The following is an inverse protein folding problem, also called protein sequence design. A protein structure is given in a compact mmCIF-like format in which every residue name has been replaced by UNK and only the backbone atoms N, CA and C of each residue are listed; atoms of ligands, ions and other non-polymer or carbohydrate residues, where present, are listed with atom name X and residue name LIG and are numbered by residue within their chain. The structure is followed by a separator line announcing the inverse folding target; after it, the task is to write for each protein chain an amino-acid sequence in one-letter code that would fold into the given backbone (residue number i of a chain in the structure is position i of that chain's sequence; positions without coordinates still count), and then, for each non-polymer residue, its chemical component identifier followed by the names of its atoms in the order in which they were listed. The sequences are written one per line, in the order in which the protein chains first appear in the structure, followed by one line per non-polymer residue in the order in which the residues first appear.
data_IF_428590205831
#
_entry.id   IF_428590205831
#
_cell.length_a   1.000
_cell.length_b   1.000
_cell.length_c   1.000
_cell.angle_alpha   90.00
_cell.angle_beta   90.00
_cell.angle_gamma   90.00
#
_symmetry.space_group_name_H-M   'P 1'
#
loop_
_entity.id
_entity.type
_entity.pdbx_description
1 polymer ?
#
# COMPACT_ATOMS: atom_id res chain seq x y z
N UNK A 1 -14.55 28.19 9.88
CA UNK A 1 -13.08 27.55 9.97
C UNK A 1 -12.87 26.18 8.94
N UNK A 2 -11.59 26.37 8.20
CA UNK A 2 -11.44 25.57 7.35
C UNK A 2 -11.23 24.00 8.17
N UNK A 3 -12.32 22.95 8.46
CA UNK A 3 -11.81 21.88 8.31
C UNK A 3 -10.53 20.97 7.25
N UNK A 4 -9.55 21.51 7.62
CA UNK A 4 -8.40 21.34 6.51
C UNK A 4 -8.25 19.38 6.74
N UNK A 5 -8.77 19.11 5.56
CA UNK A 5 -9.05 18.00 5.62
C UNK A 5 -7.36 17.27 5.64
N UNK A 6 -6.82 16.05 6.44
CA UNK A 6 -5.52 15.98 6.53
C UNK A 6 -5.66 14.93 5.44
N UNK A 7 -4.34 15.26 4.74
CA UNK A 7 -3.91 14.31 3.25
C UNK A 7 -2.96 13.39 4.18
N UNK A 8 -2.44 12.17 3.28
CA UNK A 8 -1.44 11.55 3.47
C UNK A 8 -0.46 11.54 2.53
N UNK A 9 1.02 11.02 2.72
CA UNK A 9 1.56 10.70 2.06
C UNK A 9 1.69 9.14 1.83
N UNK A 10 1.35 8.67 0.39
CA UNK A 10 1.07 7.37 -0.01
C UNK A 10 1.59 6.91 -0.79
N UNK A 11 2.42 5.95 -0.69
CA UNK A 11 3.46 4.82 -1.96
C UNK A 11 2.92 3.71 -2.08
N UNK A 12 2.72 3.69 -3.20
CA UNK A 12 2.48 2.65 -3.93
C UNK A 12 3.89 1.30 -4.73
N UNK A 13 4.14 0.23 -3.80
CA UNK A 13 5.23 -0.47 -4.34
C UNK A 13 4.42 -1.41 -5.15
N UNK A 14 4.96 -1.68 -6.38
CA UNK A 14 4.67 -2.22 -7.46
C UNK A 14 3.53 -1.52 -7.94
N UNK A 15 4.12 -0.52 -8.51
CA UNK A 15 2.97 0.46 -9.44
C UNK A 15 2.65 0.37 -10.76
N UNK A 16 3.66 -0.32 -11.41
CA UNK A 16 3.61 -0.60 -12.66
C UNK A 16 2.97 -1.85 -13.15
N UNK A 17 2.48 -2.69 -11.80
CA UNK A 17 1.32 -3.71 -11.93
C UNK A 17 0.20 -3.53 -12.31
N UNK A 18 -0.72 -4.39 -12.63
CA UNK A 18 -2.18 -4.25 -12.69
C UNK A 18 -2.55 -4.14 -11.67
N UNK A 19 -2.01 -4.34 -10.35
CA UNK A 19 -2.72 -4.28 -9.26
C UNK A 19 -2.34 -2.71 -8.55
N UNK A 20 -1.29 -2.52 -8.81
CA UNK A 20 -0.74 -1.40 -8.35
C UNK A 20 -1.56 0.20 -9.23
N UNK A 21 -1.90 -0.35 -10.70
CA UNK A 21 -2.77 0.45 -11.58
C UNK A 21 -3.91 0.47 -10.74
N UNK A 22 -4.48 -0.34 -10.33
CA UNK A 22 -6.20 -0.23 -10.00
C UNK A 22 -5.86 0.17 -8.56
N UNK A 23 -4.89 -0.03 -7.75
CA UNK A 23 -5.20 0.89 -6.57
C UNK A 23 -5.07 2.40 -6.84
N UNK A 24 -4.13 2.94 -7.48
CA UNK A 24 -4.38 4.45 -8.03
C UNK A 24 -5.64 4.58 -8.62
N UNK A 25 -6.11 4.08 -9.62
CA UNK A 25 -7.91 4.34 -10.06
C UNK A 25 -8.90 4.14 -8.73
N UNK A 26 -8.36 3.27 -8.09
CA UNK A 26 -9.30 3.50 -6.87
C UNK A 26 -9.22 4.68 -5.61
N UNK A 27 -7.94 4.94 -5.51
CA UNK A 27 -7.43 5.77 -4.85
C UNK A 27 -8.22 7.47 -5.42
N UNK A 28 -8.09 7.88 -6.69
CA UNK A 28 -8.38 8.66 -7.42
C UNK A 28 -10.29 8.70 -7.70
N UNK A 29 -10.61 7.75 -7.93
CA UNK A 29 -12.49 7.13 -7.69
C UNK A 29 -13.16 7.72 -6.59
N UNK A 30 -12.48 7.27 -5.42
CA UNK A 30 -12.96 7.67 -3.87
C UNK A 30 -12.32 8.37 -3.73
N UNK A 31 -12.18 9.90 -4.24
CA UNK A 31 -11.11 10.94 -3.74
C UNK A 31 -10.57 10.90 -2.78
N UNK A 32 -9.98 10.11 -2.47
CA UNK A 32 -9.01 9.48 -1.02
C UNK A 32 -7.80 10.59 -0.54
N UNK A 33 -7.69 11.31 0.33
CA UNK A 33 -7.13 12.75 0.51
C UNK A 33 -5.24 12.11 0.41
N UNK A 34 -4.93 12.26 -0.86
CA UNK A 34 -3.36 11.91 -1.27
C UNK A 34 -2.85 13.31 -1.19
N UNK A 35 -1.84 13.78 -0.13
CA UNK A 35 -1.22 14.77 -0.13
C UNK A 35 0.02 14.85 -0.92
N UNK A 36 0.81 13.67 -0.98
CA UNK A 36 2.14 12.92 -1.88
C UNK A 36 1.75 11.88 -2.25
N UNK A 37 2.04 11.48 -3.29
CA UNK A 37 2.22 10.01 -3.75
C UNK A 37 3.53 9.70 -4.64
N UNK A 38 3.85 8.62 -4.00
CA UNK A 38 5.33 7.95 -4.39
C UNK A 38 4.66 6.52 -4.99
N UNK A 39 5.26 6.55 -6.21
CA UNK A 39 5.05 5.47 -7.25
C UNK A 39 6.46 4.77 -7.06
N UNK A 40 6.24 3.81 -6.77
CA UNK A 40 7.61 2.65 -6.33
C UNK A 40 7.75 1.63 -7.27
N UNK A 41 8.89 1.41 -7.97
CA UNK A 41 8.84 -0.37 -8.75
C UNK A 41 10.92 -0.40 -8.68
N UNK A 42 10.71 -1.38 -9.23
CA UNK A 42 12.28 -1.62 -9.98
C UNK A 42 13.02 -0.63 -10.39
N UNK A 43 14.04 -0.68 -10.36
CA UNK A 43 15.47 0.07 -11.24
C UNK A 43 14.69 -0.07 -12.45
N UNK A 44 14.64 -1.49 -13.33
CA UNK A 44 14.31 -0.97 -14.56
C UNK A 44 12.79 -0.55 -15.01
N UNK A 45 12.04 -0.22 -14.46
CA UNK A 45 10.58 0.56 -14.48
C UNK A 45 10.82 2.48 -13.84
N UNK A 46 12.12 2.70 -13.00
CA UNK A 46 12.50 3.85 -12.72
C UNK A 46 12.58 4.36 -13.48
N UNK A 47 12.23 5.98 -13.28
CA UNK A 47 11.91 7.12 -14.40
C UNK A 47 10.60 7.00 -15.02
N UNK A 48 10.15 6.38 -15.39
CA UNK A 48 8.80 6.28 -16.00
C UNK A 48 7.55 7.16 -15.33
N UNK A 49 6.60 7.15 -15.92
CA UNK A 49 5.55 8.81 -15.47
C UNK A 49 4.23 7.61 -15.40
N UNK A 50 3.65 8.00 -14.40
CA UNK A 50 1.85 7.57 -14.43
C UNK A 50 0.72 8.91 -14.42
N UNK A 51 0.20 8.87 -14.61
CA UNK A 51 -0.97 9.98 -14.40
C UNK A 51 -1.93 9.47 -13.22
N UNK A 52 -1.93 10.63 -12.35
CA UNK A 52 -3.27 10.47 -11.03
C UNK A 52 -3.73 11.86 -11.17
N UNK A 53 -4.99 11.76 -10.83
CA UNK A 53 -5.22 13.15 -10.91
C UNK A 53 -5.23 14.11 -11.83
N UNK A 54 -4.89 14.24 -13.23
CA UNK A 54 -4.64 15.28 -13.94
C UNK A 54 -3.12 15.71 -14.06
N UNK A 55 -2.06 15.06 -12.74
CA UNK A 55 -1.13 14.96 -12.84
C UNK A 55 0.32 13.92 -13.01
N UNK A 56 1.27 14.33 -13.99
CA UNK A 56 2.42 13.23 -13.58
C UNK A 56 3.07 13.14 -12.71
N UNK A 57 3.20 12.19 -11.90
CA UNK A 57 4.08 10.92 -11.23
C UNK A 57 5.16 10.62 -11.61
N UNK A 58 6.60 11.07 -11.32
CA UNK A 58 7.45 10.30 -11.75
C UNK A 58 7.46 8.51 -11.09
N UNK A 59 7.70 7.55 -11.59
CA UNK A 59 7.91 6.80 -10.97
C UNK A 59 9.59 6.45 -10.28
N UNK A 60 9.77 5.68 -9.05
CA UNK A 60 11.06 5.96 -8.32
C UNK A 60 11.80 4.61 -8.05
N UNK A 61 12.84 4.55 -8.30
CA UNK A 61 13.65 3.07 -7.75
C UNK A 61 13.47 2.67 -6.21
N UNK A 62 12.90 1.42 -6.10
CA UNK A 62 12.11 1.32 -5.08
C UNK A 62 13.16 0.83 -3.73
N UNK A 63 14.64 0.47 -4.28
CA UNK A 63 15.59 -0.13 -3.67
C UNK A 63 16.73 1.52 -2.93
N UNK A 64 16.58 2.54 -3.98
CA UNK A 64 17.25 3.74 -3.22
C UNK A 64 16.29 4.77 -2.83
N UNK A 65 14.88 4.51 -2.14
CA UNK A 65 13.56 5.07 -1.91
C UNK A 65 13.84 5.25 -0.61
N UNK A 66 14.15 6.37 0.33
CA UNK A 66 14.06 6.86 1.17
C UNK A 66 12.05 7.01 1.66
N UNK A 67 12.08 5.92 2.74
CA UNK A 67 10.86 5.54 3.14
C UNK A 67 10.11 6.63 4.31
N UNK A 68 11.23 7.67 4.50
CA UNK A 68 10.81 8.72 6.07
C UNK A 68 9.56 9.65 5.64
N UNK A 69 8.29 9.60 6.07
CA UNK A 69 7.42 10.73 6.28
C UNK A 69 6.15 10.07 5.48
N UNK A 70 6.66 8.74 4.51
CA UNK A 70 5.23 7.73 4.43
C UNK A 70 4.52 7.90 5.51
N UNK A 71 2.56 7.34 5.04
CA UNK A 71 1.63 7.59 6.04
C UNK A 71 1.45 6.18 5.89
N UNK A 72 1.05 6.10 4.96
CA UNK A 72 0.33 4.18 4.02
C UNK A 72 1.27 3.84 2.85
N UNK A 73 1.78 2.65 3.53
CA UNK A 73 2.79 1.99 2.00
C UNK A 73 1.52 1.00 1.76
N UNK A 74 1.15 1.06 0.53
CA UNK A 74 0.32 -0.07 -0.36
C UNK A 74 1.70 -0.92 -0.82
N UNK A 75 1.67 -2.21 -0.34
CA UNK A 75 2.29 -3.14 -1.51
C UNK A 75 1.58 -4.41 -1.95
N UNK A 76 2.26 -4.03 -3.60
CA UNK A 76 1.35 -5.25 -4.67
C UNK A 76 2.55 -5.63 -5.56
N UNK A 77 3.85 -5.72 -5.10
CA UNK A 77 5.03 -6.13 -5.72
C UNK A 77 5.87 -7.66 -5.62
N UNK A 78 4.94 -8.62 -4.97
CA UNK A 78 5.40 -10.27 -4.43
C UNK A 78 5.64 -10.08 -3.10
N UNK A 79 5.51 -12.02 -3.01
CA UNK A 79 6.41 -11.97 -1.83
C UNK A 79 7.47 -11.47 -1.19
N UNK A 80 8.49 -11.66 -1.64
CA UNK A 80 9.76 -11.23 -1.49
C UNK A 80 10.44 -9.97 -1.71
N UNK A 81 9.81 -8.89 -2.39
CA UNK A 81 9.83 -7.65 -2.30
C UNK A 81 9.15 -7.11 -1.01
N UNK A 82 7.76 -8.01 -0.23
CA UNK A 82 7.11 -7.37 0.48
C UNK A 82 8.20 -7.83 2.00
N UNK A 83 9.02 -8.93 1.88
CA UNK A 83 9.61 -9.48 2.92
C UNK A 83 11.18 -8.61 3.23
N UNK A 84 11.46 -8.04 2.36
CA UNK A 84 12.74 -7.33 2.07
C UNK A 84 12.37 -5.66 2.45
N UNK A 85 10.91 -5.42 2.36
CA UNK A 85 11.02 -4.11 1.88
C UNK A 85 9.98 -3.38 3.16
N UNK A 86 8.61 -4.22 3.29
CA UNK A 86 7.54 -3.78 4.41
C UNK A 86 8.44 -3.31 5.74
N UNK A 87 9.23 -4.19 6.22
CA UNK A 87 9.30 -4.25 7.74
C UNK A 87 10.37 -2.34 7.78
N UNK A 88 10.82 -2.22 6.44
CA UNK A 88 11.61 -1.17 6.54
C UNK A 88 10.43 0.40 6.20
N UNK A 89 9.48 0.28 5.19
CA UNK A 89 8.59 1.10 5.54
C UNK A 89 7.89 1.60 7.05
N UNK A 90 7.46 0.05 7.71
CA UNK A 90 6.93 0.28 8.91
C UNK A 90 7.93 1.00 10.01
N UNK A 91 9.29 0.23 9.97
CA UNK A 91 10.01 0.90 11.15
C UNK A 91 10.20 2.25 10.88
N UNK A 92 10.30 3.05 9.82
CA UNK A 92 9.89 4.14 9.53
C UNK A 92 8.33 5.20 9.67
N UNK A 93 7.87 4.44 10.40
CA UNK A 93 6.50 4.93 10.78
C UNK A 93 5.10 4.59 9.70
N UNK A 94 5.40 4.08 8.77
CA UNK A 94 4.23 3.55 7.83
C UNK A 94 3.23 2.76 8.20
N UNK A 95 2.30 2.73 8.12
CA UNK A 95 1.18 1.50 8.01
C UNK A 95 1.83 0.73 6.72
N UNK A 96 1.51 -0.15 6.66
CA UNK A 96 1.84 -1.00 5.33
C UNK A 96 0.51 -2.53 5.48
N UNK A 97 -0.16 -1.94 3.98
CA UNK A 97 -1.03 -2.54 3.48
C UNK A 97 0.01 -3.25 2.69
N UNK A 98 -0.14 -4.95 2.97
CA UNK A 98 0.46 -5.76 2.12
C UNK A 98 -0.33 -6.53 1.39
N UNK A 99 -0.37 -7.22 -0.21
CA UNK A 99 -1.49 -7.17 -0.86
C UNK A 99 -0.46 -9.20 -1.25
N UNK A 100 0.39 -9.33 -1.13
CA UNK A 100 1.33 -10.66 -1.04
C UNK A 100 0.73 -11.72 0.01
N UNK A 101 1.50 -12.83 -0.54
CA UNK A 101 1.22 -13.84 1.06
C UNK A 101 2.48 -13.82 2.04
N UNK A 102 3.24 -12.98 1.63
CA UNK A 102 4.75 -12.39 3.05
C UNK A 102 4.34 -12.91 4.27
N UNK A 103 3.48 -12.16 4.70
CA UNK A 103 2.75 -12.05 6.31
C UNK A 103 1.44 -12.46 6.95
N UNK A 104 0.49 -13.69 5.52
CA UNK A 104 -0.57 -13.79 5.65
C UNK A 104 -0.64 -15.04 6.75
N UNK A 105 0.58 -15.41 7.09
CA UNK A 105 0.44 -16.36 8.57
C UNK A 105 1.43 -16.29 9.40
N UNK A 106 1.63 -15.06 9.62
CA UNK A 106 2.67 -14.31 11.06
C UNK A 106 1.45 -14.31 11.55
N UNK A 107 1.74 -14.98 13.33
CA UNK A 107 1.04 -14.39 14.66
C UNK A 107 0.60 -12.94 14.88
N UNK A 108 2.04 -11.91 14.42
CA UNK A 108 1.60 -10.83 15.01
C UNK A 108 1.23 -9.35 14.05
N UNK A 109 0.80 -10.27 12.54
CA UNK A 109 0.36 -9.37 11.97
C UNK A 109 -1.45 -10.00 11.32
N UNK A 110 -2.07 -9.30 11.40
CA UNK A 110 -3.39 -9.15 11.13
C UNK A 110 -3.79 -9.56 9.79
N UNK A 111 -4.53 -10.66 9.49
CA UNK A 111 -5.05 -10.54 8.42
C UNK A 111 -6.42 -10.08 8.05
N UNK A 112 -6.23 -8.99 7.37
CA UNK A 112 -7.74 -8.33 7.63
C UNK A 112 -8.50 -8.48 6.46
N UNK A 113 -9.68 -9.02 6.05
CA UNK A 113 -10.86 -8.88 5.36
C UNK A 113 -11.68 -7.26 6.06
N UNK A 114 -11.76 -6.20 5.00
CA UNK A 114 -11.97 -5.10 5.75
C UNK A 114 -13.70 -5.21 5.82
N UNK A 115 -14.64 -6.03 5.57
CA UNK A 115 -15.65 -6.28 5.56
C UNK A 115 -16.36 -6.85 6.48
N UNK A 116 -15.23 -7.89 7.44
CA UNK A 116 -15.46 -9.10 7.88
C UNK A 116 -14.97 -8.57 9.84
N UNK A 117 -13.84 -8.40 9.61
CA UNK A 117 -12.71 -8.26 10.74
C UNK A 117 -11.55 -6.68 10.56
N UNK A 118 -13.31 -5.80 10.05
CA UNK A 118 -11.83 -4.57 9.75
C UNK A 118 -11.07 -3.79 11.77
N UNK A 119 -11.48 -4.32 12.57
CA UNK A 119 -11.32 -3.83 13.73
C UNK A 119 -10.03 -4.52 14.31
N UNK A 120 -9.50 -5.37 13.53
CA UNK A 120 -8.12 -6.28 13.51
C UNK A 120 -7.47 -5.17 12.93
N UNK A 121 -7.32 -3.93 12.46
CA UNK A 121 -6.69 -2.88 11.92
C UNK A 121 -5.65 -2.46 13.23
N UNK A 122 -6.45 -1.99 13.84
CA UNK A 122 -5.91 -1.62 14.87
C UNK A 122 -4.42 -2.07 15.34
N UNK A 123 -4.70 -3.73 15.87
CA UNK A 123 -3.91 -5.05 16.22
C UNK A 123 -2.77 -4.99 15.37
N UNK A 124 -2.01 -4.13 15.07
CA UNK A 124 -0.67 -4.52 14.28
C UNK A 124 0.35 -3.82 14.69
N UNK A 125 0.90 -4.96 15.49
CA UNK A 125 2.33 -4.19 16.49
C UNK A 125 4.04 -4.15 15.25
N UNK A 126 3.42 -4.90 14.43
CA UNK A 126 5.11 -4.72 13.19
C UNK A 126 4.42 -3.42 12.51
N UNK A 127 3.63 -2.84 12.40
CA UNK A 127 2.70 -1.96 11.69
C UNK A 127 2.63 -2.38 9.80
N UNK A 128 2.47 -3.83 9.88
CA UNK A 128 1.76 -4.43 8.66
C UNK A 128 0.54 -4.95 9.06
N UNK A 129 -0.62 -5.20 7.99
CA UNK A 129 -1.56 -5.67 7.50
C UNK A 129 -1.53 -6.26 6.54
N UNK A 130 -1.82 -7.39 6.50
CA UNK A 130 -1.63 -8.73 5.66
C UNK A 130 -2.84 -8.53 5.37
N UNK A 131 -3.50 -8.41 3.68
CA UNK A 131 -4.34 -8.83 2.75
C UNK A 131 -4.53 -10.00 2.16
N UNK A 132 -5.71 -10.44 2.63
CA UNK A 132 -6.04 -11.74 2.13
C UNK A 132 -6.15 -12.40 0.69
N UNK A 133 -5.69 -13.93 -0.08
CA UNK A 133 -6.35 -13.83 -1.59
C UNK A 133 -7.57 -13.35 -1.78
N UNK A 134 -7.60 -12.57 -2.95
CA UNK A 134 -8.58 -11.68 -3.32
C UNK A 134 -9.93 -12.68 -3.78
N UNK A 135 -9.74 -14.13 -3.73
CA UNK A 135 -10.90 -15.06 -4.31
C UNK A 135 -11.24 -15.65 -3.05
N UNK A 136 -10.66 -15.48 -1.50
CA UNK A 136 -11.02 -15.56 -0.28
C UNK A 136 -11.97 -14.50 0.58
N UNK A 137 -11.48 -13.11 -0.19
CA UNK A 137 -12.26 -12.04 0.28
C UNK A 137 -13.80 -12.16 -0.34
N UNK A 138 -13.50 -12.24 -1.92
CA UNK A 138 -14.70 -12.52 -2.49
C UNK A 138 -15.26 -13.39 -2.09
N UNK A 139 -15.11 -14.57 -1.18
CA UNK A 139 -16.05 -15.71 -1.12
C UNK A 139 -16.35 -15.50 0.46
N UNK A 140 -16.18 -14.74 1.46
CA UNK A 140 -16.43 -14.07 2.78
C UNK A 140 -17.26 -13.40 3.01
N UNK A 141 -17.28 -12.32 1.55
CA UNK A 141 -18.03 -11.52 1.35
C UNK A 141 -19.47 -12.10 1.32
N UNK A 142 -19.34 -12.82 0.30
CA UNK A 142 -20.65 -13.61 -0.31
C UNK A 142 -21.25 -14.23 1.18
N UNK A 143 -20.47 -15.17 1.57
CA UNK A 143 -21.53 -15.91 2.94
C UNK A 143 -21.80 -15.04 4.40
#
# INVERSE_FOLDING_TARGET
MSNAQRSFHVAIVGATGAVGETMLAILAERDFPVGTLSLLASERSAGGEIEFNGNKVRIQDLATFDPSGVDIALFSAGGSVSKEYAPKFAAAGAVVIDNSSAFRYDDDVPLVVSEVNPDQVANRPRGIIANPNCSTMQMLVAL
#
